data_IF_483286145626
#
_entry.id   IF_483286145626
#
_cell.length_a   1.000
_cell.length_b   1.000
_cell.length_c   1.000
_cell.angle_alpha   90.00
_cell.angle_beta   90.00
_cell.angle_gamma   90.00
#
_symmetry.space_group_name_H-M   'P 1'
#
loop_
_entity.id
_entity.type
_entity.pdbx_description
1 polymer ?
#
# COMPACT_ATOMS: atom_id res chain seq x y z
N UNK A 1 31.27 7.66 6.24
CA UNK A 1 31.48 7.24 7.22
C UNK A 1 29.87 8.80 7.56
N UNK A 2 28.90 8.58 8.33
CA UNK A 2 27.85 9.18 8.70
C UNK A 2 27.98 10.05 9.97
N UNK A 3 28.00 11.22 10.10
CA UNK A 3 27.95 11.78 10.87
C UNK A 3 26.66 13.11 11.27
N UNK A 4 26.02 12.92 12.02
CA UNK A 4 24.69 13.64 12.56
C UNK A 4 24.79 14.36 14.03
N UNK A 5 24.55 15.56 13.92
CA UNK A 5 25.00 16.81 14.26
C UNK A 5 22.94 17.34 14.63
N UNK A 6 23.19 18.42 15.37
CA UNK A 6 21.96 18.77 16.23
C UNK A 6 20.66 19.35 14.90
N UNK A 7 21.72 20.05 13.43
CA UNK A 7 21.40 20.55 12.45
C UNK A 7 21.31 20.18 11.04
N UNK A 8 22.37 19.42 11.19
CA UNK A 8 22.65 18.76 9.65
C UNK A 8 23.28 17.13 9.85
N UNK A 9 23.31 16.70 8.75
CA UNK A 9 24.00 15.16 8.30
C UNK A 9 24.73 15.69 7.61
N UNK A 10 26.04 15.26 7.83
CA UNK A 10 27.14 14.81 7.01
C UNK A 10 27.61 13.14 6.22
N UNK A 11 27.34 12.87 4.90
CA UNK A 11 27.57 11.94 4.28
C UNK A 11 28.81 11.99 3.79
N UNK A 12 29.93 10.79 4.19
CA UNK A 12 31.01 10.95 3.67
C UNK A 12 31.52 10.03 3.30
N UNK A 13 32.09 10.32 1.86
CA UNK A 13 32.27 9.02 0.63
C UNK A 13 34.01 8.87 0.10
N UNK A 14 34.44 9.67 1.45
CA UNK A 14 36.44 9.72 0.87
C UNK A 14 36.69 11.00 0.21
N UNK A 15 35.72 10.85 -0.99
CA UNK A 15 36.66 11.82 -2.13
C UNK A 15 35.53 13.15 -2.31
N UNK A 16 34.65 13.04 -1.57
CA UNK A 16 33.97 13.62 -1.51
C UNK A 16 32.86 13.92 -0.38
N UNK A 17 32.15 15.03 -0.01
CA UNK A 17 31.68 15.23 1.28
C UNK A 17 30.14 15.87 1.43
N UNK A 18 28.92 15.01 1.20
CA UNK A 18 27.57 15.69 1.42
C UNK A 18 26.94 16.40 2.40
N UNK A 19 26.52 17.46 2.85
CA UNK A 19 26.22 17.96 4.13
C UNK A 19 24.79 18.50 3.62
N UNK A 20 23.64 18.37 3.91
CA UNK A 20 22.17 18.48 4.33
C UNK A 20 22.04 19.26 5.60
N UNK A 21 20.86 19.86 5.62
CA UNK A 21 20.36 20.49 6.90
C UNK A 21 18.93 19.68 7.71
N UNK A 22 18.89 19.33 8.81
CA UNK A 22 17.92 18.08 8.96
C UNK A 22 16.61 19.69 9.07
N UNK A 23 15.59 18.96 8.50
CA UNK A 23 14.12 19.44 9.48
C UNK A 23 14.08 19.63 10.76
N UNK A 24 13.83 20.98 10.87
CA UNK A 24 13.08 21.28 12.60
C UNK A 24 11.62 20.40 12.85
N UNK A 25 11.47 20.00 14.06
CA UNK A 25 10.62 19.57 14.16
C UNK A 25 10.45 18.01 14.80
N UNK A 26 8.92 17.24 15.19
CA UNK A 26 9.32 16.35 15.79
C UNK A 26 8.52 15.53 14.04
N UNK A 27 9.43 14.05 14.20
CA UNK A 27 8.69 13.29 13.56
C UNK A 27 7.87 12.81 14.34
N UNK A 28 6.53 11.74 13.08
CA UNK A 28 5.72 11.42 13.87
C UNK A 28 6.01 10.01 14.79
N UNK A 29 5.41 9.42 15.89
CA UNK A 29 5.88 8.51 16.28
C UNK A 29 5.02 7.80 16.08
N UNK A 30 5.49 6.81 14.94
CA UNK A 30 4.47 5.71 13.68
C UNK A 30 4.89 4.01 14.48
N UNK A 31 5.88 4.19 15.73
CA UNK A 31 5.87 2.75 16.38
C UNK A 31 4.23 2.39 17.06
N UNK A 32 3.75 2.83 17.73
CA UNK A 32 2.35 2.20 18.02
C UNK A 32 1.13 1.63 16.80
N UNK A 33 1.49 2.85 15.83
CA UNK A 33 0.52 2.28 14.50
C UNK A 33 0.99 1.20 13.90
N UNK A 34 2.50 0.74 14.31
CA UNK A 34 2.53 -0.90 13.30
C UNK A 34 2.41 -1.95 14.36
N UNK A 35 2.10 -1.87 15.79
CA UNK A 35 1.42 -2.26 16.54
C UNK A 35 0.70 -3.07 16.57
N UNK A 36 -0.60 -2.26 16.00
CA UNK A 36 -2.06 -2.55 16.11
C UNK A 36 -2.36 -3.89 15.97
N UNK A 37 -3.19 -5.08 16.36
CA UNK A 37 -3.75 -6.20 16.00
C UNK A 37 -4.04 -6.23 15.06
N UNK A 38 -4.22 -7.25 13.92
CA UNK A 38 -4.40 -7.23 12.72
C UNK A 38 -5.16 -8.44 12.73
N UNK A 39 -6.25 -8.97 12.31
CA UNK A 39 -7.03 -10.55 12.37
C UNK A 39 -7.55 -10.86 10.87
N UNK A 40 -7.32 -10.26 9.88
CA UNK A 40 -7.28 -10.92 9.09
C UNK A 40 -5.74 -11.06 8.03
N UNK A 41 -5.46 -11.63 7.77
CA UNK A 41 -4.23 -12.08 6.86
C UNK A 41 -4.62 -12.18 5.31
N UNK A 42 -3.35 -11.59 3.98
CA UNK A 42 -3.88 -12.44 3.30
C UNK A 42 -2.62 -12.47 2.32
N UNK A 43 -2.28 -13.87 1.92
CA UNK A 43 -0.93 -13.90 0.77
C UNK A 43 -1.09 -13.96 -0.15
N UNK A 44 -0.52 -13.45 -1.35
CA UNK A 44 -1.00 -12.83 -2.37
C UNK A 44 0.45 -12.72 -3.53
N UNK A 45 -0.03 -12.98 -4.71
CA UNK A 45 1.14 -13.00 -5.92
C UNK A 45 1.19 -11.59 -5.94
N UNK A 46 2.75 -10.99 -6.08
CA UNK A 46 3.01 -9.49 -5.92
C UNK A 46 2.41 -9.22 -7.36
N UNK A 47 2.90 -9.85 -8.12
CA UNK A 47 2.86 -9.36 -9.62
C UNK A 47 0.77 -9.42 -10.55
N UNK A 48 0.50 -10.73 -9.36
CA UNK A 48 -0.66 -11.03 -10.13
C UNK A 48 -2.28 -9.77 -9.56
N UNK A 49 -1.75 -9.11 -8.23
CA UNK A 49 -2.49 -8.32 -7.83
C UNK A 49 -2.06 -6.85 -8.17
N UNK A 50 -0.92 -6.58 -8.43
CA UNK A 50 -0.08 -5.44 -9.35
C UNK A 50 -0.85 -5.60 -10.83
N UNK A 51 -1.34 -6.27 -11.40
CA UNK A 51 -1.24 -6.69 -13.01
C UNK A 51 -2.63 -6.08 -12.97
N UNK A 52 -3.56 -6.53 -12.08
CA UNK A 52 -5.52 -6.41 -11.66
C UNK A 52 -5.29 -4.98 -11.18
N UNK A 53 -4.76 -4.32 -10.46
CA UNK A 53 -4.73 -3.00 -9.84
C UNK A 53 -4.12 -2.34 -11.39
N UNK A 54 -3.06 -2.29 -12.29
CA UNK A 54 -3.01 -2.09 -13.29
C UNK A 54 -4.09 -1.96 -14.27
N UNK A 55 -4.68 -3.01 -14.81
CA UNK A 55 -5.94 -3.22 -15.51
C UNK A 55 -7.08 -2.37 -14.76
N UNK A 56 -7.40 -1.90 -13.44
CA UNK A 56 -8.22 -1.09 -12.59
C UNK A 56 -7.56 0.56 -12.96
N UNK A 57 -6.65 0.57 -13.10
CA UNK A 57 -5.76 1.80 -13.24
C UNK A 57 -6.31 2.82 -14.37
N UNK A 58 -6.51 2.07 -15.35
CA UNK A 58 -6.62 1.84 -17.30
C UNK A 58 -8.56 2.63 -16.93
N UNK A 59 -8.89 2.34 -16.12
CA UNK A 59 -10.63 2.97 -16.50
C UNK A 59 -10.54 4.38 -15.72
N UNK A 60 -9.65 4.13 -14.24
CA UNK A 60 -9.61 5.63 -13.54
C UNK A 60 -9.28 6.48 -14.28
N UNK A 61 -7.88 6.21 -14.90
CA UNK A 61 -7.44 7.35 -15.65
C UNK A 61 -7.67 7.71 -16.80
N UNK A 62 -8.53 6.85 -17.50
CA UNK A 62 -9.14 7.34 -18.96
C UNK A 62 -10.31 8.81 -18.55
N UNK A 63 -10.57 9.09 -16.91
CA UNK A 63 -10.86 10.09 -16.78
C UNK A 63 -9.81 11.56 -16.62
N UNK A 64 -9.59 12.08 -17.70
CA UNK A 64 -8.43 13.13 -17.24
C UNK A 64 -8.90 14.12 -16.21
N UNK A 65 -10.06 14.46 -15.44
CA UNK A 65 -10.23 15.46 -14.34
C UNK A 65 -9.68 15.24 -13.24
N UNK A 66 -9.43 16.24 -12.49
CA UNK A 66 -8.57 15.64 -11.14
C UNK A 66 -9.95 14.83 -10.60
N UNK A 67 -10.64 14.67 -10.87
CA UNK A 67 -11.86 13.53 -10.11
C UNK A 67 -11.42 12.13 -9.98
N UNK A 68 -10.68 11.78 -10.96
CA UNK A 68 -10.35 10.37 -11.13
C UNK A 68 -9.37 9.94 -10.23
N UNK A 69 -8.13 10.48 -9.99
CA UNK A 69 -7.76 10.39 -8.76
C UNK A 69 -8.29 9.60 -7.29
N UNK A 70 -9.73 10.17 -7.37
CA UNK A 70 -10.41 10.03 -6.26
C UNK A 70 -11.39 8.46 -6.53
N UNK A 71 -11.10 8.05 -7.29
CA UNK A 71 -12.26 6.57 -7.47
C UNK A 71 -11.49 5.56 -6.75
N UNK A 72 -11.94 5.01 -5.76
CA UNK A 72 -11.56 4.32 -5.05
C UNK A 72 -11.25 2.61 -5.61
N UNK A 73 -10.16 2.36 -5.77
CA UNK A 73 -10.33 0.29 -6.16
C UNK A 73 -10.68 -0.11 -5.09
N UNK A 74 -11.52 -0.92 -4.55
CA UNK A 74 -12.38 -1.60 -4.18
C UNK A 74 -12.12 -2.79 -3.94
N UNK A 75 -11.46 -3.50 -3.09
CA UNK A 75 -11.07 -4.93 -2.50
C UNK A 75 -12.07 -5.63 -2.02
N UNK A 76 -12.66 -6.59 -2.29
CA UNK A 76 -13.57 -7.44 -1.36
C UNK A 76 -12.87 -8.88 -1.56
N UNK A 77 -12.41 -9.26 -0.11
CA UNK A 77 -11.27 -10.72 0.31
C UNK A 77 -11.95 -10.73 1.25
N UNK A 78 -12.13 -12.39 0.23
CA UNK A 78 -13.70 -13.85 0.89
C UNK A 78 -13.11 -14.86 -0.10
N UNK A 79 -13.72 -15.84 0.41
CA UNK A 79 -13.29 -17.22 -0.15
C UNK A 79 -11.48 -17.39 -0.87
N UNK A 80 -10.75 -17.24 -0.17
CA UNK A 80 -9.31 -17.50 -0.87
C UNK A 80 -9.35 -16.63 -2.07
N UNK A 81 -9.90 -15.46 -2.12
CA UNK A 81 -9.22 -14.45 -3.47
C UNK A 81 -9.32 -12.68 -3.06
N UNK A 82 -9.26 -12.17 -4.10
CA UNK A 82 -9.29 -11.02 -3.75
C UNK A 82 -10.24 -10.22 -5.08
N UNK A 83 -11.59 -10.07 -5.27
CA UNK A 83 -12.10 -9.44 -5.91
C UNK A 83 -11.87 -7.59 -6.18
N UNK A 84 -10.87 -7.05 -6.75
CA UNK A 84 -10.86 -5.91 -7.35
C UNK A 84 -11.58 -5.35 -8.38
N UNK A 85 -12.84 -4.18 -7.93
CA UNK A 85 -13.57 -3.58 -8.39
C UNK A 85 -13.54 -2.51 -8.96
N UNK A 86 -13.82 -1.74 -9.37
CA UNK A 86 -13.78 -0.05 -9.57
C UNK A 86 -14.59 0.32 -10.76
N UNK A 87 -15.69 1.65 -10.22
CA UNK A 87 -17.10 1.82 -11.12
C UNK A 87 -16.08 3.10 -11.48
N UNK A 88 -16.51 3.63 -12.88
CA UNK A 88 -16.47 5.02 -12.88
C UNK A 88 -17.61 5.27 -13.62
N UNK A 89 -17.90 6.71 -14.17
CA UNK A 89 -18.82 7.45 -14.89
C UNK A 89 -18.64 6.36 -16.42
N UNK A 90 -17.66 5.97 -16.47
CA UNK A 90 -17.29 5.14 -18.20
C UNK A 90 -17.57 3.87 -18.07
N UNK A 91 -17.77 3.13 -16.78
CA UNK A 91 -18.04 1.48 -17.11
C UNK A 91 -17.30 1.47 -15.89
N UNK A 92 -17.21 -0.16 -15.77
CA UNK A 92 -16.73 -0.93 -14.68
C UNK A 92 -15.79 -1.88 -15.02
N UNK A 93 -14.73 -1.95 -13.77
CA UNK A 93 -13.49 -3.09 -13.77
C UNK A 93 -14.04 -4.15 -12.82
N UNK A 94 -14.05 -5.53 -12.72
CA UNK A 94 -13.97 -6.24 -11.99
C UNK A 94 -13.16 -7.46 -12.69
N UNK A 95 -12.45 -7.82 -11.66
CA UNK A 95 -10.90 -8.66 -11.72
C UNK A 95 -11.29 -9.43 -10.44
N UNK A 96 -10.36 -10.94 -10.49
CA UNK A 96 -10.52 -12.07 -8.97
C UNK A 96 -8.77 -12.27 -9.34
N UNK A 97 -8.02 -12.17 -8.40
CA UNK A 97 -6.86 -12.71 -7.91
C UNK A 97 -7.13 -13.69 -6.73
N UNK A 98 -6.25 -14.86 -6.68
CA UNK A 98 -6.01 -16.31 -6.04
C UNK A 98 -5.17 -15.25 -4.97
N UNK A 99 -5.22 -16.03 -3.67
CA UNK A 99 -5.21 -15.64 -2.47
C UNK A 99 -4.85 -16.30 -1.45
N UNK A 100 -4.25 -16.36 -0.36
CA UNK A 100 -4.85 -17.59 0.48
C UNK A 100 -5.11 -16.64 1.74
N UNK A 101 -5.99 -16.62 1.72
CA UNK A 101 -7.21 -15.94 3.05
C UNK A 101 -7.19 -16.38 4.43
N UNK A 102 -6.65 -15.48 5.34
CA UNK A 102 -7.13 -16.30 6.81
C UNK A 102 -8.12 -15.30 8.00
N UNK A 103 -8.96 -15.65 8.47
CA UNK A 103 -9.50 -14.52 9.29
C UNK A 103 -11.12 -14.57 8.27
N UNK A 104 -11.87 -12.75 9.10
CA UNK A 104 -12.89 -12.51 8.62
C UNK A 104 -12.86 -11.91 6.92
N UNK A 105 -14.02 -12.19 6.10
CA UNK A 105 -14.40 -11.39 5.07
C UNK A 105 -14.02 -9.88 5.84
N UNK A 106 -13.62 -8.95 4.40
CA UNK A 106 -13.44 -8.11 4.45
C UNK A 106 -13.25 -6.90 2.97
N UNK A 107 -14.17 -5.91 3.00
CA UNK A 107 -14.62 -5.27 1.54
C UNK A 107 -13.99 -3.65 2.24
N UNK A 108 -13.08 -3.16 1.80
CA UNK A 108 -11.98 -1.95 1.56
C UNK A 108 -12.13 -1.49 0.53
N UNK A 109 -11.66 -0.14 0.57
CA UNK A 109 -11.26 0.86 -0.43
C UNK A 109 -9.94 1.36 -0.53
N UNK A 110 -8.95 1.98 -1.62
CA UNK A 110 -7.94 2.40 -1.88
C UNK A 110 -7.74 3.25 -2.92
N UNK A 111 -6.62 4.04 -2.75
CA UNK A 111 -6.11 4.57 -3.91
C UNK A 111 -5.20 3.47 -4.56
N UNK A 112 -5.57 3.28 -5.52
CA UNK A 112 -4.92 2.04 -6.46
C UNK A 112 -3.23 2.39 -6.61
N UNK A 113 -2.76 3.92 -6.43
CA UNK A 113 -1.70 3.95 -7.01
C UNK A 113 -0.44 3.79 -5.77
N UNK A 114 -1.45 4.17 -4.38
CA UNK A 114 -0.33 3.59 -3.46
C UNK A 114 -0.16 1.82 -3.38
N UNK A 115 -1.23 1.40 -3.24
CA UNK A 115 -1.16 0.00 -3.76
C UNK A 115 -0.16 -0.34 -4.71
N UNK A 116 -0.07 0.15 -5.64
CA UNK A 116 0.71 -0.80 -6.70
C UNK A 116 2.24 -0.03 -6.59
N UNK A 117 2.40 1.49 -5.69
CA UNK A 117 4.03 1.77 -5.75
C UNK A 117 4.49 1.19 -4.74
N UNK A 118 3.49 0.61 -3.35
CA UNK A 118 3.91 -0.40 -2.21
C UNK A 118 4.46 -1.50 -3.26
N UNK A 119 3.49 -2.28 -3.79
CA UNK A 119 3.76 -3.95 -4.81
C UNK A 119 4.70 -3.57 -5.35
N UNK A 120 4.91 -2.88 -5.86
CA UNK A 120 6.18 -2.61 -6.98
C UNK A 120 7.64 -2.40 -6.31
N UNK A 121 7.85 -1.74 -4.79
CA UNK A 121 9.01 -1.75 -3.75
C UNK A 121 9.19 -3.25 -3.45
N UNK A 122 7.88 -3.98 -3.07
CA UNK A 122 8.33 -5.26 -2.82
C UNK A 122 8.99 -6.09 -3.85
N UNK A 123 10.59 -6.78 -2.88
CA UNK A 123 11.10 -7.78 -4.32
C UNK A 123 11.17 -8.93 -4.27
N UNK A 124 10.00 -9.25 -3.50
CA UNK A 124 9.32 -10.23 -3.12
C UNK A 124 8.11 -11.18 -4.56
N UNK A 125 8.37 -12.28 -4.58
CA UNK A 125 6.64 -13.09 -5.42
C UNK A 125 5.54 -12.68 -4.63
N UNK A 126 5.70 -13.15 -3.44
CA UNK A 126 4.51 -13.06 -3.01
C UNK A 126 4.67 -12.18 -1.48
N UNK A 127 3.50 -11.20 -1.26
CA UNK A 127 3.35 -10.72 -0.39
C UNK A 127 2.63 -10.55 0.94
N UNK A 128 2.76 -10.49 2.03
CA UNK A 128 1.52 -10.39 3.20
C UNK A 128 0.79 -9.12 3.66
N UNK A 129 -0.61 -9.27 3.17
CA UNK A 129 -1.08 -8.06 3.64
C UNK A 129 -1.95 -8.44 4.93
N UNK A 130 -2.36 -7.19 5.92
CA UNK A 130 -2.70 -7.64 7.21
C UNK A 130 -3.99 -6.56 7.03
N UNK A 131 -4.74 -6.62 7.69
CA UNK A 131 -5.86 -6.01 7.78
C UNK A 131 -6.14 -6.42 9.46
N UNK A 132 -7.78 -5.32 10.26
CA UNK A 132 -8.55 -5.15 11.03
C UNK A 132 -9.53 -5.07 11.30
N UNK A 133 -9.87 -4.30 10.13
CA UNK A 133 -11.46 -3.77 9.94
C UNK A 133 -11.56 -2.89 9.01
N UNK A 134 -12.58 -2.85 7.96
CA UNK A 134 -12.77 -1.43 6.50
C UNK A 134 -12.90 -0.37 6.62
N UNK A 135 -12.28 0.15 8.06
CA UNK A 135 -11.05 1.38 8.29
C UNK A 135 -10.02 1.95 8.49
N UNK A 136 -9.21 0.53 9.00
CA UNK A 136 -7.72 0.14 9.29
C UNK A 136 -7.33 0.79 7.79
N UNK A 137 -5.83 1.22 8.48
CA UNK A 137 -4.77 0.81 7.35
C UNK A 137 -4.26 -0.42 7.02
N UNK A 138 -4.29 -1.24 5.55
CA UNK A 138 -3.45 -1.97 5.50
C UNK A 138 -1.90 -2.12 5.43
N UNK A 139 -1.59 -3.69 6.13
CA UNK A 139 0.05 -3.18 5.97
C UNK A 139 0.31 -3.96 5.12
N UNK A 140 1.56 -3.84 3.99
CA UNK A 140 2.03 -4.87 3.41
C UNK A 140 3.38 -5.19 3.77
N UNK A 141 3.47 -6.45 3.65
CA UNK A 141 4.99 -6.66 4.77
C UNK A 141 5.55 -8.04 4.27
N UNK A 142 6.98 -8.12 4.14
CA UNK A 142 7.91 -9.46 3.86
C UNK A 142 7.42 -10.69 4.12
N UNK A 143 7.17 -11.61 3.61
CA UNK A 143 7.06 -13.21 4.19
C UNK A 143 7.50 -13.58 5.17
N UNK A 144 8.91 -13.56 5.12
CA UNK A 144 9.73 -13.69 6.05
C UNK A 144 11.01 -12.62 6.34
N UNK A 145 10.57 -12.26 7.84
CA UNK A 145 11.66 -11.40 8.86
C UNK A 145 10.16 -9.73 8.79
N UNK A 146 11.38 -8.84 8.94
CA UNK A 146 11.14 -7.76 8.95
C UNK A 146 11.96 -6.61 7.76
N UNK A 147 12.55 -7.23 6.85
CA UNK A 147 12.94 -6.39 5.67
C UNK A 147 12.39 -4.83 5.54
N UNK A 148 11.35 -4.92 5.38
CA UNK A 148 9.94 -4.04 5.20
C UNK A 148 8.35 -3.68 5.51
N UNK A 149 7.96 -2.98 5.69
CA UNK A 149 6.18 -2.62 6.18
C UNK A 149 6.20 -1.26 5.04
N UNK A 150 5.31 -1.51 4.13
CA UNK A 150 4.28 -0.53 3.93
C UNK A 150 2.72 -0.29 4.82
N UNK A 151 2.68 0.83 4.50
CA UNK A 151 1.23 1.36 5.44
C UNK A 151 0.26 2.15 4.43
N UNK A 152 -0.71 1.27 3.96
CA UNK A 152 -1.46 2.13 3.80
C UNK A 152 -3.01 2.61 3.91
N UNK A 153 -3.20 3.71 4.03
CA UNK A 153 -4.60 4.46 4.55
C UNK A 153 -5.48 3.83 3.23
N UNK A 154 -6.94 3.48 3.81
CA UNK A 154 -8.01 3.28 3.38
C UNK A 154 -8.57 4.84 3.20
N UNK A 155 -9.40 4.33 1.89
CA UNK A 155 -10.51 5.78 1.22
C UNK A 155 -11.61 5.20 1.57
N UNK A 156 -13.12 6.29 1.66
CA UNK A 156 -14.52 6.06 2.43
C UNK A 156 -14.54 5.66 0.73
N UNK A 157 -15.51 4.36 0.83
CA UNK A 157 -16.49 4.02 0.06
C UNK A 157 -17.49 4.33 0.22
N UNK A 158 -17.75 5.46 -1.23
CA UNK A 158 -19.24 5.72 -1.00
C UNK A 158 -20.01 4.81 -1.69
N UNK A 159 -21.53 4.65 -1.03
CA UNK A 159 -22.77 3.79 -1.73
C UNK A 159 -23.27 4.52 -2.52
#
# INVERSE_FOLDING_TARGET
DIVVSDRHVLFDFGAYKVVTRLLEGEFINYAPILSTPNSIYVKVDTRSLSESLERASLLINDDMTAKAEKVPVRLNIALDQIEVTCITGKGKVHDVVEAEVRGDDIEIGFNYRYLLEALKACEEEEVKMEFSNPRSSCFIRSLEGDSYTYMILPVRLYN
#
